data_IF_556236819821
#
_entry.id   IF_556236819821
#
_cell.length_a   1.000
_cell.length_b   1.000
_cell.length_c   1.000
_cell.angle_alpha   90.00
_cell.angle_beta   90.00
_cell.angle_gamma   90.00
#
_symmetry.space_group_name_H-M   'P 1'
#
loop_
_entity.id
_entity.type
_entity.pdbx_description
1 polymer ?
#
# COMPACT_ATOMS: atom_id res chain seq x y z
N UNK A 1 1.89 -29.94 4.11
CA UNK A 1 0.94 -28.96 3.65
C UNK A 1 1.53 -27.71 4.88
N UNK A 2 1.79 -26.27 4.68
CA UNK A 2 2.86 -25.35 5.47
C UNK A 2 1.85 -24.85 5.57
N UNK A 3 1.33 -24.77 7.02
CA UNK A 3 0.47 -23.07 7.76
C UNK A 3 1.10 -21.56 7.34
N UNK A 4 0.13 -21.27 6.29
CA UNK A 4 -0.08 -19.94 5.99
C UNK A 4 0.34 -19.10 7.21
N UNK A 5 1.06 -18.24 7.97
CA UNK A 5 1.71 -17.56 9.21
C UNK A 5 0.34 -16.58 8.56
N UNK A 6 -0.51 -16.65 9.83
CA UNK A 6 -1.73 -15.54 9.77
C UNK A 6 -1.09 -14.30 10.56
N UNK A 7 -0.61 -13.13 9.68
CA UNK A 7 -0.83 -11.84 10.52
C UNK A 7 -1.73 -11.48 11.56
N UNK A 8 -1.06 -11.69 12.97
CA UNK A 8 -2.27 -10.98 13.58
C UNK A 8 -1.52 -9.79 14.34
N UNK A 9 -2.54 -9.11 14.21
CA UNK A 9 -2.30 -7.58 14.65
C UNK A 9 -3.47 -7.99 16.07
N UNK A 10 -2.64 -7.61 17.01
CA UNK A 10 -3.47 -7.11 18.57
C UNK A 10 -2.71 -5.79 19.09
N UNK A 11 -3.93 -5.19 19.48
CA UNK A 11 -3.52 -3.92 19.99
C UNK A 11 -3.12 -4.70 21.79
N UNK A 12 -2.25 -3.84 22.49
CA UNK A 12 -1.41 -4.75 23.99
C UNK A 12 -2.36 -3.31 24.79
N UNK A 13 -3.17 -4.49 25.30
CA UNK A 13 -3.55 -3.83 26.90
C UNK A 13 -2.48 -3.47 28.02
N UNK A 14 -2.60 -2.47 28.41
CA UNK A 14 -1.30 -2.86 29.74
C UNK A 14 -2.22 -2.16 31.03
N UNK A 15 -1.20 -2.67 31.91
CA UNK A 15 -2.12 -2.72 32.86
C UNK A 15 -2.55 -1.72 33.46
N UNK A 16 -2.89 -0.61 32.65
CA UNK A 16 -3.52 0.72 33.26
C UNK A 16 -4.69 1.17 32.45
N UNK A 17 -5.20 -0.15 31.56
CA UNK A 17 -6.58 0.15 30.87
C UNK A 17 -6.22 1.02 29.81
N UNK A 18 -5.43 1.68 29.37
CA UNK A 18 -4.92 2.15 27.83
C UNK A 18 -4.46 1.19 27.01
N UNK A 19 -5.76 1.46 25.89
CA UNK A 19 -5.07 0.42 24.82
C UNK A 19 -3.78 1.11 24.31
N UNK A 20 -2.38 0.39 24.10
CA UNK A 20 -1.28 1.30 23.37
C UNK A 20 -1.76 1.21 22.04
N UNK A 21 -0.70 1.83 21.43
CA UNK A 21 -0.85 1.84 19.65
C UNK A 21 -0.78 0.05 18.85
N UNK A 22 -1.36 -0.13 18.11
CA UNK A 22 -1.43 -1.17 17.49
C UNK A 22 -0.34 -1.55 17.34
N UNK A 23 0.28 -3.11 18.09
CA UNK A 23 1.96 -3.53 17.58
C UNK A 23 1.45 -4.92 16.50
N UNK A 24 2.45 -4.82 15.48
CA UNK A 24 2.31 -6.27 14.84
C UNK A 24 3.55 -7.16 14.90
N UNK A 25 3.17 -8.11 15.73
CA UNK A 25 4.14 -9.08 16.15
C UNK A 25 4.36 -10.29 15.00
N UNK A 26 5.70 -10.34 14.40
CA UNK A 26 6.11 -11.47 13.67
C UNK A 26 7.15 -12.34 14.71
N UNK A 27 6.22 -13.70 14.83
CA UNK A 27 6.51 -14.98 15.58
C UNK A 27 7.66 -15.29 15.81
N UNK A 28 8.72 -15.06 14.87
CA UNK A 28 10.00 -15.20 14.74
C UNK A 28 10.75 -14.57 14.53
N UNK A 29 10.93 -13.24 14.46
CA UNK A 29 11.93 -12.25 14.33
C UNK A 29 12.28 -11.53 15.82
N UNK A 30 13.34 -11.46 16.20
CA UNK A 30 13.50 -10.96 17.33
C UNK A 30 14.33 -9.16 16.87
N UNK A 31 13.23 -8.75 16.19
CA UNK A 31 13.71 -6.93 15.38
C UNK A 31 12.42 -6.60 15.89
N UNK A 32 12.66 -5.44 16.69
CA UNK A 32 11.22 -4.80 17.38
C UNK A 32 10.83 -3.91 15.56
N UNK A 33 9.75 -4.30 14.70
CA UNK A 33 9.38 -3.82 13.54
C UNK A 33 8.46 -3.14 14.13
N UNK A 34 8.49 -1.70 14.02
CA UNK A 34 7.70 -0.75 14.64
C UNK A 34 6.92 -0.47 13.10
N UNK A 35 5.74 -1.47 12.80
CA UNK A 35 5.00 -1.40 11.81
C UNK A 35 3.78 -0.41 11.75
N UNK A 36 4.12 0.83 11.09
CA UNK A 36 2.96 2.15 11.41
C UNK A 36 1.93 1.38 10.68
N UNK A 37 0.37 1.78 11.32
CA UNK A 37 -0.74 1.06 10.82
C UNK A 37 -1.30 2.30 10.56
N UNK A 38 -1.56 2.57 9.22
CA UNK A 38 -2.71 3.57 8.98
C UNK A 38 -4.12 2.59 8.73
N UNK A 39 -5.32 3.05 8.76
CA UNK A 39 -6.68 2.64 8.57
C UNK A 39 -7.72 3.64 7.45
N UNK A 40 -8.22 3.60 6.62
CA UNK A 40 -8.65 4.64 5.93
C UNK A 40 -10.12 3.59 5.44
N UNK A 41 -11.42 4.45 5.60
CA UNK A 41 -12.32 4.02 4.99
C UNK A 41 -12.04 4.11 3.50
N UNK A 42 -12.82 3.20 2.64
CA UNK A 42 -12.49 3.72 0.71
C UNK A 42 -14.03 4.50 1.06
N UNK A 43 -13.87 5.27 0.22
CA UNK A 43 -15.42 6.26 -0.37
C UNK A 43 -15.48 6.15 -2.04
N UNK A 44 -16.47 6.80 -2.26
CA UNK A 44 -17.03 7.12 -3.48
C UNK A 44 -16.09 7.81 -4.67
N UNK A 45 -15.15 8.66 -3.77
CA UNK A 45 -13.84 9.37 -4.48
C UNK A 45 -12.64 8.58 -4.62
N UNK A 46 -12.66 7.77 -3.55
CA UNK A 46 -11.29 6.61 -4.16
C UNK A 46 -11.47 5.87 -5.41
N UNK A 47 -10.64 6.40 -6.20
CA UNK A 47 -10.50 5.36 -7.77
C UNK A 47 -9.13 4.61 -8.12
N UNK A 48 -8.19 4.69 -7.00
CA UNK A 48 -6.51 4.50 -7.76
C UNK A 48 -5.90 4.09 -6.33
N UNK A 49 -5.06 3.08 -5.97
CA UNK A 49 -4.52 2.82 -5.16
C UNK A 49 -3.29 2.56 -5.83
N UNK A 50 -1.58 3.60 -5.63
CA UNK A 50 -0.61 2.92 -5.75
C UNK A 50 0.06 2.46 -4.67
N UNK A 51 1.00 1.26 -4.57
CA UNK A 51 2.17 0.89 -3.97
C UNK A 51 3.17 0.44 -4.83
N UNK A 52 4.21 1.16 -4.17
CA UNK A 52 5.49 1.03 -4.79
C UNK A 52 6.74 0.92 -4.23
N UNK A 53 7.77 0.30 -4.14
CA UNK A 53 9.03 0.61 -4.00
C UNK A 53 9.56 2.08 -3.53
N UNK A 54 10.90 2.34 -2.97
CA UNK A 54 11.56 3.41 -3.37
C UNK A 54 11.63 3.79 -5.01
N UNK A 55 12.34 3.03 -5.79
CA UNK A 55 12.36 3.06 -6.58
C UNK A 55 11.59 3.67 -7.75
N UNK A 56 10.02 3.99 -7.43
CA UNK A 56 9.33 4.43 -7.49
C UNK A 56 9.35 6.31 -7.39
N UNK A 57 9.38 6.13 -6.02
CA UNK A 57 8.82 7.61 -5.40
C UNK A 57 9.95 8.41 -5.28
N UNK A 58 11.22 8.05 -5.80
CA UNK A 58 12.92 8.39 -5.67
C UNK A 58 12.80 9.79 -6.51
N UNK A 59 12.22 9.66 -7.85
CA UNK A 59 12.33 10.48 -8.93
C UNK A 59 10.73 10.84 -9.09
N UNK A 60 9.73 10.53 -8.63
CA UNK A 60 8.41 10.93 -9.53
C UNK A 60 7.17 10.91 -8.22
N UNK A 61 6.62 11.99 -8.66
CA UNK A 61 5.89 12.84 -7.36
C UNK A 61 4.32 12.26 -7.33
N UNK A 62 3.89 12.19 -5.94
CA UNK A 62 2.26 11.33 -6.02
C UNK A 62 1.73 11.60 -7.42
N UNK A 63 1.37 13.17 -7.27
CA UNK A 63 0.62 13.58 -8.57
C UNK A 63 1.04 12.75 -10.16
N UNK A 64 2.13 12.97 -10.34
CA UNK A 64 2.77 12.33 -11.82
C UNK A 64 2.01 11.17 -11.48
N UNK A 65 2.45 10.51 -10.91
CA UNK A 65 2.38 8.90 -10.76
C UNK A 65 0.94 8.39 -11.03
N UNK A 66 0.01 9.82 -10.25
CA UNK A 66 -1.64 9.52 -10.12
C UNK A 66 -2.03 9.55 -11.39
N UNK A 67 -1.58 11.05 -11.85
CA UNK A 67 -1.73 10.80 -13.52
C UNK A 67 -1.75 10.38 -14.35
N UNK A 68 0.02 9.84 -14.28
CA UNK A 68 -0.22 8.68 -15.49
C UNK A 68 -0.95 7.56 -15.45
N UNK A 69 -1.44 6.91 -13.87
CA UNK A 69 -2.38 5.87 -13.61
C UNK A 69 -3.78 5.79 -14.02
N UNK A 70 -4.22 7.29 -13.72
CA UNK A 70 -5.93 7.16 -13.77
C UNK A 70 -5.74 7.94 -15.46
N UNK A 71 -5.04 8.13 -16.14
CA UNK A 71 -5.17 8.37 -17.63
C UNK A 71 -5.21 7.03 -18.30
N UNK A 72 -4.67 5.44 -17.57
CA UNK A 72 -5.06 4.42 -18.46
C UNK A 72 -6.77 3.64 -17.90
N UNK A 73 -7.11 2.70 -18.35
CA UNK A 73 -7.89 1.91 -18.08
C UNK A 73 -7.82 0.57 -17.65
N UNK A 74 -6.65 -0.13 -18.19
CA UNK A 74 -5.54 -0.70 -17.39
C UNK A 74 -4.71 -0.79 -16.35
N UNK A 75 -4.87 -1.45 -15.63
CA UNK A 75 -3.61 -1.00 -14.65
C UNK A 75 -2.33 -1.82 -14.65
N UNK A 76 -2.26 -2.78 -15.72
CA UNK A 76 -0.84 -3.59 -16.24
C UNK A 76 -0.58 -2.41 -16.92
N UNK A 77 -1.07 -1.67 -17.90
CA UNK A 77 -0.98 -0.16 -18.78
C UNK A 77 -0.24 0.70 -17.94
N UNK A 78 -0.85 0.85 -16.93
CA UNK A 78 -0.21 1.93 -16.02
C UNK A 78 0.84 2.03 -15.08
N UNK A 79 1.07 0.46 -14.81
CA UNK A 79 2.48 -0.34 -13.94
C UNK A 79 3.31 0.12 -15.33
N UNK A 80 3.27 -0.63 -16.73
CA UNK A 80 4.60 -0.41 -17.80
C UNK A 80 4.74 0.56 -18.05
N UNK A 81 3.75 1.55 -18.00
CA UNK A 81 4.19 3.38 -18.22
C UNK A 81 5.13 4.04 -17.12
N UNK A 82 4.40 3.60 -15.46
CA UNK A 82 5.24 4.05 -14.08
C UNK A 82 6.84 3.45 -14.23
N UNK A 83 6.28 2.14 -14.40
CA UNK A 83 8.22 1.73 -14.66
C UNK A 83 8.84 2.35 -15.57
N UNK A 84 8.38 2.24 -16.97
CA UNK A 84 9.13 3.03 -18.23
C UNK A 84 9.66 4.42 -17.96
N UNK A 85 8.59 5.12 -17.08
CA UNK A 85 8.72 6.49 -16.85
C UNK A 85 10.19 6.81 -15.75
N UNK A 86 9.65 6.01 -14.67
CA UNK A 86 10.85 5.17 -13.34
C UNK A 86 12.26 5.09 -14.22
N UNK A 87 12.29 4.22 -14.98
CA UNK A 87 13.39 4.07 -15.71
C UNK A 87 14.25 5.03 -16.06
N UNK A 88 13.26 5.91 -17.19
CA UNK A 88 13.75 6.84 -17.37
C UNK A 88 14.39 7.62 -16.63
N UNK A 89 14.31 8.18 -15.52
CA UNK A 89 14.37 8.71 -14.63
C UNK A 89 15.71 8.82 -13.71
N UNK A 90 15.42 7.15 -13.45
CA UNK A 90 17.04 6.70 -12.96
C UNK A 90 18.10 7.07 -13.99
N UNK A 91 18.17 6.35 -15.31
CA UNK A 91 18.91 7.06 -15.98
C UNK A 91 19.65 7.71 -16.33
N UNK A 92 18.60 9.11 -16.24
CA UNK A 92 19.02 10.49 -16.18
C UNK A 92 19.50 11.19 -14.92
N UNK A 93 19.20 10.18 -13.81
CA UNK A 93 20.04 11.02 -12.70
C UNK A 93 21.03 10.26 -12.02
N UNK A 94 21.18 8.65 -12.63
CA UNK A 94 22.30 8.11 -12.35
C UNK A 94 22.56 6.67 -13.48
N UNK A 95 23.42 5.98 -13.15
CA UNK A 95 23.73 5.00 -13.88
C UNK A 95 23.47 3.89 -13.40
N UNK A 96 23.30 3.43 -11.85
CA UNK A 96 22.67 2.35 -11.30
C UNK A 96 21.36 2.38 -11.02
N UNK A 97 20.22 1.65 -11.14
CA UNK A 97 19.04 1.87 -11.21
C UNK A 97 18.79 0.48 -10.08
N UNK A 98 17.96 0.79 -9.10
CA UNK A 98 17.41 -0.06 -7.98
C UNK A 98 16.21 -0.97 -8.27
N UNK A 99 16.03 -1.87 -7.61
CA UNK A 99 14.84 -2.84 -8.35
C UNK A 99 13.35 -1.85 -7.87
N UNK A 100 12.77 -1.73 -8.93
CA UNK A 100 11.55 -1.09 -9.18
C UNK A 100 10.15 -2.39 -9.07
N UNK A 101 9.69 -1.86 -7.60
CA UNK A 101 8.62 -2.77 -7.50
C UNK A 101 7.37 -1.99 -7.50
N UNK A 102 6.06 -2.23 -8.70
CA UNK A 102 4.88 -1.61 -8.38
C UNK A 102 4.07 -1.91 -8.85
N UNK A 103 3.11 -1.86 -8.13
CA UNK A 103 1.31 -2.26 -7.65
C UNK A 103 0.25 -1.19 -8.22
N UNK A 104 -0.38 -1.45 -9.27
CA UNK A 104 -1.64 -0.46 -9.09
C UNK A 104 -3.16 -1.08 -8.90
N UNK A 105 -3.58 -0.98 -8.25
CA UNK A 105 -5.18 -0.91 -8.31
C UNK A 105 -6.06 -0.20 -8.28
N UNK A 106 -7.14 -0.25 -9.46
CA UNK A 106 -8.37 0.37 -9.47
C UNK A 106 -9.18 -0.04 -8.20
N UNK A 107 -9.86 0.93 -8.05
CA UNK A 107 -11.03 0.73 -6.99
C UNK A 107 -12.42 1.04 -7.09
N UNK A 108 -13.35 0.17 -7.46
CA UNK A 108 -14.71 0.36 -7.98
C UNK A 108 -15.16 0.06 -6.51
N UNK A 109 -15.63 0.89 -5.68
CA UNK A 109 -16.58 1.11 -4.65
C UNK A 109 -18.10 0.80 -4.83
N UNK A 110 -18.34 0.50 -6.23
CA UNK A 110 -19.39 -0.67 -6.81
C UNK A 110 -20.96 -0.07 -5.65
N UNK A 111 -21.40 1.46 -5.63
CA UNK A 111 -22.26 2.12 -4.65
C UNK A 111 -22.93 1.43 -3.54
N UNK A 112 -22.67 1.22 -2.91
CA UNK A 112 -22.78 1.17 -1.50
C UNK A 112 -23.82 0.51 -0.90
N UNK A 113 -23.89 -1.07 -0.99
CA UNK A 113 -24.81 -1.84 0.14
C UNK A 113 -24.87 -1.50 1.11
N UNK A 114 -26.11 -1.07 1.59
CA UNK A 114 -25.81 -0.50 3.23
C UNK A 114 -25.38 -1.28 4.38
N UNK A 115 -24.43 -0.82 5.09
CA UNK A 115 -23.92 -1.06 6.49
C UNK A 115 -24.65 -2.56 6.43
N UNK A 116 -23.67 -3.53 6.75
CA UNK A 116 -24.21 -4.91 7.77
C UNK A 116 -24.36 -4.18 9.15
N UNK A 117 -25.67 -3.70 9.52
CA UNK A 117 -25.54 -4.34 11.12
C UNK A 117 -25.46 -5.23 11.62
N UNK A 118 -24.30 -5.63 12.50
CA UNK A 118 -23.80 -6.57 13.54
C UNK A 118 -25.04 -6.29 14.92
N UNK A 119 -26.09 -7.32 14.80
CA UNK A 119 -26.36 -7.64 15.74
C UNK A 119 -25.58 -8.47 16.69
N UNK A 120 -26.44 -7.89 18.04
CA UNK A 120 -25.43 -8.62 19.59
C UNK A 120 -25.66 -10.39 19.23
#
# INVERSE_FOLDING_TARGET
MKKHGSLLVFAAEHDDGIDGPPRVWLGHMDVSGLAIVHLRWLDKSDRCLIVATDGLWEFMSNEECMEIAMGQRDPKVAVDLLIKEANRRWMKEEQVSDDITIIVAYIDTGGSKEGVKVTE
#
